data_IF_751973276890
#
_entry.id   IF_751973276890
#
_cell.length_a   1.000
_cell.length_b   1.000
_cell.length_c   1.000
_cell.angle_alpha   90.00
_cell.angle_beta   90.00
_cell.angle_gamma   90.00
#
_symmetry.space_group_name_H-M   'P 1'
#
loop_
_entity.id
_entity.type
_entity.pdbx_description
1 polymer ?
2 branched ?
3 branched ?
4 non-polymer ?
5 non-polymer ?
6 non-polymer ?
7 water ?
#
# COMPACT_ATOMS: atom_id res chain seq x y z
N UNK A 1 -15.26 8.79 -13.23
CA UNK A 1 -14.18 8.46 -14.16
C UNK A 1 -13.00 7.86 -13.40
N UNK A 2 -12.73 8.37 -12.20
CA UNK A 2 -11.40 8.16 -11.65
C UNK A 2 -11.22 6.72 -11.18
N UNK A 3 -9.95 6.36 -11.10
CA UNK A 3 -9.44 5.01 -11.07
C UNK A 3 -8.34 4.89 -10.01
N UNK A 4 -8.39 3.80 -9.26
CA UNK A 4 -7.32 3.46 -8.33
C UNK A 4 -6.35 2.60 -9.11
N UNK A 5 -5.14 3.11 -9.32
CA UNK A 5 -4.16 2.53 -10.24
C UNK A 5 -2.90 2.25 -9.41
N UNK A 6 -2.82 1.04 -8.86
CA UNK A 6 -1.76 0.72 -7.90
C UNK A 6 -0.39 0.66 -8.58
N UNK A 7 0.57 1.38 -8.03
CA UNK A 7 1.92 1.43 -8.55
C UNK A 7 2.23 2.72 -9.26
N UNK A 8 1.22 3.40 -9.78
CA UNK A 8 1.43 4.69 -10.39
C UNK A 8 1.71 5.74 -9.33
N UNK A 9 2.36 6.82 -9.74
CA UNK A 9 2.61 7.94 -8.83
C UNK A 9 1.35 8.77 -8.73
N UNK A 10 0.83 8.89 -7.51
CA UNK A 10 -0.43 9.58 -7.28
C UNK A 10 -0.17 11.04 -6.94
N UNK A 11 -1.08 11.90 -7.40
CA UNK A 11 -0.93 13.34 -7.22
C UNK A 11 -2.19 13.90 -6.58
N UNK A 12 -2.02 14.91 -5.72
CA UNK A 12 -3.14 15.54 -5.04
C UNK A 12 -3.80 16.53 -6.00
N UNK A 13 -4.79 17.29 -5.53
CA UNK A 13 -5.45 18.26 -6.39
C UNK A 13 -4.49 19.35 -6.86
N UNK A 14 -3.32 19.46 -6.24
CA UNK A 14 -2.29 20.42 -6.59
C UNK A 14 -1.28 19.87 -7.58
N UNK A 15 -1.41 18.61 -7.99
CA UNK A 15 -0.46 17.98 -8.86
C UNK A 15 0.83 17.54 -8.21
N UNK A 16 0.95 17.65 -6.89
CA UNK A 16 2.14 17.18 -6.19
C UNK A 16 1.97 15.70 -5.83
N UNK A 17 3.10 14.98 -5.85
CA UNK A 17 3.12 13.58 -5.42
C UNK A 17 2.55 13.46 -4.02
N UNK A 18 1.50 12.67 -3.85
CA UNK A 18 0.98 12.39 -2.53
C UNK A 18 2.07 11.79 -1.65
N UNK A 19 2.13 12.23 -0.40
CA UNK A 19 3.16 11.82 0.53
C UNK A 19 2.47 11.45 1.85
N UNK A 20 1.73 10.35 1.81
CA UNK A 20 0.98 9.85 2.96
C UNK A 20 1.23 8.34 3.15
N UNK A 21 2.50 7.98 3.37
CA UNK A 21 2.88 6.58 3.55
C UNK A 21 2.58 6.09 4.96
N UNK A 22 2.32 4.79 5.08
CA UNK A 22 1.84 4.24 6.33
C UNK A 22 0.39 4.58 6.62
N UNK A 23 -0.46 4.49 5.60
CA UNK A 23 -1.76 5.14 5.62
C UNK A 23 -2.57 4.85 6.89
N UNK A 24 -3.23 5.90 7.38
CA UNK A 24 -4.29 5.74 8.34
C UNK A 24 -5.49 6.49 7.81
N UNK A 25 -6.68 5.87 7.82
CA UNK A 25 -7.86 6.48 7.23
C UNK A 25 -8.90 6.74 8.30
N UNK A 26 -9.54 7.92 8.23
CA UNK A 26 -10.62 8.36 9.10
C UNK A 26 -11.72 8.94 8.23
N UNK A 27 -12.98 8.63 8.54
CA UNK A 27 -14.13 9.12 7.79
C UNK A 27 -15.07 9.92 8.68
N UNK A 28 -14.92 11.24 8.68
CA UNK A 28 -15.87 12.15 9.32
C UNK A 28 -16.97 12.46 8.33
N UNK A 29 -18.17 11.97 8.58
CA UNK A 29 -19.30 12.23 7.72
C UNK A 29 -19.11 11.75 6.29
N UNK A 30 -19.05 12.69 5.35
CA UNK A 30 -18.90 12.39 3.94
C UNK A 30 -17.49 12.63 3.43
N UNK A 31 -16.60 13.11 4.29
CA UNK A 31 -15.21 13.35 3.98
C UNK A 31 -14.35 12.20 4.49
N UNK A 32 -13.34 11.83 3.69
CA UNK A 32 -12.31 10.89 4.09
C UNK A 32 -11.02 11.64 4.35
N UNK A 33 -10.35 11.28 5.42
CA UNK A 33 -9.05 11.84 5.74
C UNK A 33 -8.03 10.72 5.66
N UNK A 34 -6.97 10.97 4.91
CA UNK A 34 -5.88 10.04 4.75
C UNK A 34 -4.67 10.65 5.44
N UNK A 35 -4.11 9.93 6.41
CA UNK A 35 -2.92 10.38 7.12
C UNK A 35 -1.72 9.53 6.70
N UNK A 36 -0.55 10.15 6.69
CA UNK A 36 0.63 9.35 6.39
C UNK A 36 1.91 10.06 6.76
N UNK A 37 3.00 9.31 6.69
CA UNK A 37 4.31 9.91 6.80
C UNK A 37 4.61 10.73 5.56
N UNK A 38 5.12 11.94 5.75
CA UNK A 38 5.66 12.72 4.65
C UNK A 38 7.09 12.26 4.43
N UNK A 39 7.39 11.78 3.23
CA UNK A 39 8.73 11.26 2.97
C UNK A 39 9.42 11.99 1.82
N UNK A 40 8.96 13.22 1.51
CA UNK A 40 9.55 14.15 0.54
C UNK A 40 11.07 14.15 0.60
N UNK A 41 11.62 13.97 1.79
CA UNK A 41 13.05 14.13 2.01
C UNK A 41 13.84 12.85 1.80
N UNK A 42 13.17 11.76 1.40
CA UNK A 42 13.84 10.49 1.11
C UNK A 42 14.63 10.00 2.32
N UNK A 43 13.98 10.07 3.49
CA UNK A 43 14.60 9.60 4.71
C UNK A 43 13.52 9.05 5.64
N UNK A 44 13.92 8.16 6.54
CA UNK A 44 13.01 7.60 7.53
C UNK A 44 12.79 8.53 8.72
N UNK A 45 13.67 9.50 8.95
CA UNK A 45 13.49 10.47 10.03
C UNK A 45 12.26 11.32 9.80
N UNK A 46 11.78 11.92 10.88
CA UNK A 46 10.45 12.51 10.87
C UNK A 46 10.48 13.84 10.15
N UNK A 47 9.50 14.06 9.32
CA UNK A 47 9.31 15.35 8.67
C UNK A 47 7.90 15.88 8.84
N UNK A 48 6.87 15.04 8.66
CA UNK A 48 5.51 15.48 8.90
C UNK A 48 4.58 14.28 8.86
N UNK A 49 3.54 14.32 9.69
CA UNK A 49 2.34 13.55 9.47
C UNK A 49 1.46 14.41 8.56
N UNK A 50 1.32 13.97 7.31
CA UNK A 50 0.58 14.71 6.31
C UNK A 50 -0.92 14.51 6.52
N UNK A 51 -1.71 15.18 5.69
CA UNK A 51 -3.16 15.16 5.84
C UNK A 51 -3.80 15.45 4.49
N UNK A 52 -4.54 14.49 3.97
CA UNK A 52 -5.25 14.65 2.71
C UNK A 52 -6.72 14.33 2.93
N UNK A 53 -7.58 15.04 2.20
CA UNK A 53 -9.02 14.80 2.27
C UNK A 53 -9.59 14.49 0.89
N UNK A 54 -10.75 13.85 0.90
CA UNK A 54 -11.43 13.42 -0.31
C UNK A 54 -12.84 13.01 0.05
N UNK A 55 -13.70 12.97 -0.97
CA UNK A 55 -15.08 12.56 -0.83
C UNK A 55 -15.37 11.23 -1.50
N UNK A 56 -14.44 10.71 -2.31
CA UNK A 56 -14.66 9.48 -3.06
C UNK A 56 -13.40 8.63 -3.16
N UNK A 57 -12.36 8.94 -2.35
CA UNK A 57 -11.20 8.08 -2.10
C UNK A 57 -10.23 8.04 -3.27
N UNK A 58 -10.32 8.96 -4.22
CA UNK A 58 -9.43 8.98 -5.37
C UNK A 58 -8.94 10.39 -5.60
N UNK A 59 -9.83 11.36 -5.39
CA UNK A 59 -9.49 12.77 -5.60
C UNK A 59 -9.13 13.39 -4.25
N UNK A 60 -7.83 13.47 -3.98
CA UNK A 60 -7.32 13.84 -2.67
C UNK A 60 -6.75 15.26 -2.68
N UNK A 61 -6.89 15.96 -1.56
CA UNK A 61 -6.52 17.37 -1.48
C UNK A 61 -5.69 17.57 -0.22
N UNK A 62 -4.44 18.01 -0.37
CA UNK A 62 -3.49 18.06 0.75
C UNK A 62 -3.78 19.26 1.65
N UNK A 63 -4.26 19.00 2.87
CA UNK A 63 -4.46 20.04 3.87
C UNK A 63 -3.14 20.39 4.54
N UNK A 64 -3.21 21.23 5.57
CA UNK A 64 -2.06 21.46 6.42
C UNK A 64 -1.58 20.13 6.99
N UNK A 65 -0.33 20.10 7.42
CA UNK A 65 0.20 18.91 8.05
C UNK A 65 -0.30 18.80 9.48
N UNK A 66 -0.91 17.65 9.80
CA UNK A 66 -1.57 17.36 11.06
C UNK A 66 -0.59 17.08 12.20
N UNK A 67 0.70 16.91 11.92
CA UNK A 67 1.69 16.80 12.98
C UNK A 67 3.04 17.15 12.40
N UNK A 68 3.82 17.93 13.13
CA UNK A 68 5.05 18.52 12.63
C UNK A 68 6.11 18.42 13.70
N UNK A 69 7.39 18.37 13.33
CA UNK A 69 8.44 18.11 14.34
C UNK A 69 8.54 19.20 15.39
N UNK A 70 9.05 18.80 16.55
CA UNK A 70 9.31 19.67 17.69
C UNK A 70 10.70 19.34 18.20
N UNK A 71 11.61 20.32 18.14
CA UNK A 71 12.99 20.07 18.52
C UNK A 71 13.12 19.74 20.00
N UNK A 72 14.10 18.89 20.30
CA UNK A 72 14.41 18.51 21.67
C UNK A 72 13.47 17.50 22.28
N UNK A 73 12.44 17.09 21.57
CA UNK A 73 11.46 16.09 21.99
C UNK A 73 11.70 14.80 21.21
N UNK A 74 10.71 13.90 21.25
CA UNK A 74 10.81 12.66 20.50
C UNK A 74 9.96 12.67 19.24
N UNK A 75 9.35 13.80 18.91
CA UNK A 75 8.85 13.99 17.57
C UNK A 75 9.71 15.03 16.88
N UNK A 76 10.98 15.07 17.26
CA UNK A 76 11.93 15.93 16.58
C UNK A 76 12.39 15.28 15.27
N UNK A 77 13.13 16.04 14.47
CA UNK A 77 13.60 15.54 13.20
C UNK A 77 14.72 14.51 13.32
N UNK A 78 15.21 14.23 14.54
CA UNK A 78 16.14 13.12 14.71
C UNK A 78 15.44 11.82 15.10
N UNK A 79 14.12 11.85 15.22
CA UNK A 79 13.30 10.71 15.60
C UNK A 79 12.49 10.23 14.41
N UNK A 80 11.68 9.21 14.68
CA UNK A 80 10.93 8.47 13.66
C UNK A 80 9.46 8.48 14.08
N UNK A 81 8.58 8.76 13.13
CA UNK A 81 7.14 8.83 13.38
C UNK A 81 6.45 8.08 12.25
N UNK A 82 5.90 6.90 12.56
CA UNK A 82 5.43 5.98 11.54
C UNK A 82 3.98 5.58 11.79
N UNK A 83 3.30 5.27 10.69
CA UNK A 83 1.94 4.73 10.67
C UNK A 83 1.01 5.54 11.56
N UNK A 84 0.72 6.79 11.24
CA UNK A 84 -0.28 7.53 12.01
C UNK A 84 -1.66 6.92 11.82
N UNK A 85 -2.38 6.75 12.93
CA UNK A 85 -3.77 6.33 12.91
C UNK A 85 -4.57 7.37 13.66
N UNK A 86 -5.84 7.51 13.29
CA UNK A 86 -6.69 8.53 13.88
C UNK A 86 -8.11 7.97 13.99
N UNK A 87 -8.64 7.93 15.22
CA UNK A 87 -10.05 7.70 15.46
C UNK A 87 -10.61 8.93 16.15
N UNK A 88 -11.93 9.04 16.12
CA UNK A 88 -12.63 10.17 16.72
C UNK A 88 -13.22 9.75 18.06
N UNK A 89 -12.97 10.54 19.08
CA UNK A 89 -13.47 10.28 20.44
C UNK A 89 -14.80 11.00 20.60
N UNK A 90 -15.90 10.24 20.68
CA UNK A 90 -17.19 10.89 20.83
C UNK A 90 -17.29 11.63 22.16
N UNK A 91 -16.82 11.01 23.26
CA UNK A 91 -16.98 11.58 24.59
C UNK A 91 -16.38 12.98 24.68
N UNK A 92 -15.12 13.13 24.30
CA UNK A 92 -14.45 14.42 24.38
C UNK A 92 -14.60 15.23 23.10
N UNK A 93 -15.38 14.76 22.14
CA UNK A 93 -15.41 15.28 20.77
C UNK A 93 -14.01 15.68 20.31
N UNK A 94 -13.14 14.67 20.21
CA UNK A 94 -11.70 14.89 20.08
C UNK A 94 -11.10 13.83 19.17
N UNK A 95 -10.17 14.26 18.32
CA UNK A 95 -9.51 13.38 17.38
C UNK A 95 -8.16 12.99 17.95
N UNK A 96 -7.96 11.70 18.19
CA UNK A 96 -6.77 11.20 18.85
C UNK A 96 -5.95 10.44 17.84
N UNK A 97 -4.69 10.83 17.69
CA UNK A 97 -3.79 10.24 16.73
C UNK A 97 -2.77 9.37 17.46
N UNK A 98 -2.59 8.15 16.99
CA UNK A 98 -1.55 7.26 17.49
C UNK A 98 -0.54 7.04 16.39
N UNK A 99 0.72 6.85 16.79
CA UNK A 99 1.76 6.57 15.83
C UNK A 99 2.88 5.81 16.51
N UNK A 100 3.70 5.18 15.70
CA UNK A 100 4.92 4.55 16.19
C UNK A 100 5.95 5.66 16.39
N UNK A 101 6.28 5.95 17.64
CA UNK A 101 7.26 6.97 17.97
C UNK A 101 8.56 6.28 18.35
N UNK A 102 9.64 6.55 17.62
CA UNK A 102 10.85 5.81 17.91
C UNK A 102 12.08 6.68 17.71
N UNK A 103 13.24 6.08 18.01
CA UNK A 103 14.53 6.66 17.70
C UNK A 103 15.00 6.16 16.32
N UNK A 104 16.10 6.72 15.85
CA UNK A 104 16.51 6.45 14.46
C UNK A 104 16.96 5.02 14.24
N UNK A 105 17.36 4.29 15.30
CA UNK A 105 17.68 2.88 15.17
C UNK A 105 16.57 1.97 15.69
N UNK A 106 15.38 2.52 15.92
CA UNK A 106 14.20 1.78 16.36
C UNK A 106 14.43 1.05 17.68
N UNK A 107 15.38 1.52 18.49
CA UNK A 107 15.58 0.96 19.82
C UNK A 107 14.67 1.52 20.90
N UNK A 108 13.97 2.63 20.65
CA UNK A 108 13.13 3.23 21.68
C UNK A 108 11.76 2.56 21.76
N UNK A 109 11.15 2.25 20.62
CA UNK A 109 10.00 1.34 20.53
C UNK A 109 8.84 1.80 21.40
N UNK A 110 8.29 2.94 21.02
CA UNK A 110 7.24 3.58 21.80
C UNK A 110 6.04 3.88 20.92
N UNK A 111 4.99 4.25 21.56
CA UNK A 111 3.85 4.84 20.90
C UNK A 111 3.90 6.33 21.18
N UNK A 112 3.32 7.11 20.30
CA UNK A 112 3.09 8.52 20.56
C UNK A 112 1.63 8.85 20.36
N UNK A 113 1.18 9.83 21.13
CA UNK A 113 -0.20 10.30 21.06
C UNK A 113 -0.18 11.80 20.81
N UNK A 114 -1.24 12.27 20.18
CA UNK A 114 -1.45 13.69 19.93
C UNK A 114 -2.96 13.85 19.75
N UNK A 115 -3.48 15.03 20.06
CA UNK A 115 -4.91 15.28 19.94
C UNK A 115 -5.17 16.57 19.17
N UNK A 116 -6.42 16.72 18.72
CA UNK A 116 -6.88 17.91 18.03
C UNK A 116 -8.39 17.85 17.93
N UNK A 117 -9.02 19.02 17.77
CA UNK A 117 -10.47 19.11 17.63
C UNK A 117 -10.94 19.16 16.19
N UNK A 118 -10.07 19.63 15.25
CA UNK A 118 -10.20 19.56 13.79
C UNK A 118 -9.66 18.22 13.29
N UNK A 119 -10.41 17.47 12.45
CA UNK A 119 -9.86 16.21 11.90
C UNK A 119 -8.44 16.33 11.35
N UNK A 120 -8.17 17.30 10.49
CA UNK A 120 -6.81 17.46 9.97
C UNK A 120 -5.94 18.28 10.88
N UNK A 121 -6.45 18.69 12.05
CA UNK A 121 -5.63 19.30 13.08
C UNK A 121 -5.38 20.78 12.86
N UNK A 122 -4.14 21.23 13.12
CA UNK A 122 -2.98 20.43 13.58
C UNK A 122 -3.13 19.83 14.98
N UNK A 123 -2.29 18.85 15.29
CA UNK A 123 -2.36 18.05 16.50
C UNK A 123 -1.29 18.49 17.49
N UNK A 124 -1.60 18.43 18.78
CA UNK A 124 -0.61 18.74 19.80
C UNK A 124 -0.12 17.46 20.47
N UNK A 125 1.20 17.33 20.54
CA UNK A 125 1.84 16.12 21.03
C UNK A 125 1.68 16.01 22.54
N UNK A 126 1.10 14.92 23.01
CA UNK A 126 0.96 14.67 24.43
C UNK A 126 2.08 13.81 24.99
N UNK A 127 2.97 13.32 24.14
CA UNK A 127 4.12 12.56 24.58
C UNK A 127 4.09 11.13 24.08
N UNK A 128 5.22 10.47 24.29
CA UNK A 128 5.48 9.12 23.83
C UNK A 128 5.84 8.24 25.01
N UNK A 129 5.57 6.96 24.87
CA UNK A 129 5.74 6.05 25.99
C UNK A 129 5.70 4.62 25.46
N UNK A 130 6.16 3.71 26.29
CA UNK A 130 5.96 2.29 26.04
C UNK A 130 4.59 1.87 26.56
N UNK A 131 3.75 1.26 25.73
CA UNK A 131 2.41 0.85 26.19
C UNK A 131 2.52 -0.27 27.21
N UNK A 132 1.99 -0.01 28.42
CA UNK A 132 2.04 -0.95 29.54
C UNK A 132 3.45 -1.43 29.82
N UNK A 133 4.43 -0.57 29.53
CA UNK A 133 5.84 -0.89 29.71
C UNK A 133 6.52 -1.66 28.59
N UNK A 134 5.80 -2.14 27.59
CA UNK A 134 6.38 -3.04 26.61
C UNK A 134 6.73 -2.30 25.32
N UNK A 135 7.60 -2.94 24.52
CA UNK A 135 7.93 -2.47 23.19
C UNK A 135 6.70 -2.29 22.32
N UNK A 136 6.69 -1.22 21.55
CA UNK A 136 5.66 -1.02 20.53
C UNK A 136 6.36 -0.44 19.32
N UNK A 137 6.39 -1.18 18.20
CA UNK A 137 6.97 -0.65 16.97
C UNK A 137 5.83 -0.46 15.99
N UNK A 138 5.65 -1.33 14.99
CA UNK A 138 4.52 -1.19 14.08
C UNK A 138 3.21 -1.31 14.86
N UNK A 139 2.30 -0.36 14.65
CA UNK A 139 1.06 -0.35 15.39
C UNK A 139 -0.08 0.05 14.48
N UNK A 140 -1.28 0.00 15.05
CA UNK A 140 -2.55 0.35 14.42
C UNK A 140 -3.59 0.53 15.51
N UNK A 141 -4.67 1.22 15.17
CA UNK A 141 -5.77 1.47 16.10
C UNK A 141 -7.03 0.90 15.48
N UNK A 142 -7.72 0.05 16.22
CA UNK A 142 -9.01 -0.45 15.78
C UNK A 142 -10.08 0.19 16.63
N UNK A 143 -11.09 0.75 15.99
CA UNK A 143 -12.25 1.27 16.70
C UNK A 143 -13.39 0.28 16.53
N UNK A 144 -13.78 -0.37 17.62
CA UNK A 144 -14.90 -1.30 17.54
C UNK A 144 -16.19 -0.52 17.35
N UNK A 145 -17.25 -1.24 16.98
CA UNK A 145 -18.55 -0.63 16.80
C UNK A 145 -19.53 -1.05 17.88
N UNK A 146 -19.04 -1.46 19.04
CA UNK A 146 -19.92 -1.54 20.19
C UNK A 146 -20.40 -0.14 20.55
N UNK A 147 -21.23 -0.05 21.59
CA UNK A 147 -21.86 1.22 21.89
C UNK A 147 -20.84 2.23 22.41
N UNK A 148 -19.90 1.78 23.23
CA UNK A 148 -18.86 2.67 23.72
C UNK A 148 -17.82 2.97 22.65
N UNK A 149 -17.91 2.33 21.50
CA UNK A 149 -16.90 2.47 20.46
C UNK A 149 -15.50 2.25 21.04
N UNK A 150 -15.32 1.09 21.66
CA UNK A 150 -14.06 0.84 22.34
C UNK A 150 -12.95 0.65 21.32
N UNK A 151 -11.80 1.23 21.63
CA UNK A 151 -10.65 1.25 20.74
C UNK A 151 -9.56 0.33 21.25
N UNK A 152 -8.78 -0.21 20.32
CA UNK A 152 -7.72 -1.16 20.66
C UNK A 152 -6.44 -0.78 19.94
N UNK A 153 -5.32 -0.86 20.67
CA UNK A 153 -4.01 -0.74 20.05
C UNK A 153 -3.53 -2.12 19.63
N UNK A 154 -3.15 -2.25 18.36
CA UNK A 154 -2.53 -3.44 17.80
C UNK A 154 -1.05 -3.12 17.57
N UNK A 155 -0.14 -3.91 18.13
CA UNK A 155 1.27 -3.50 18.09
C UNK A 155 2.23 -4.70 18.14
N UNK A 156 3.36 -4.53 17.45
CA UNK A 156 4.46 -5.50 17.45
C UNK A 156 5.36 -5.24 18.65
N UNK A 157 5.42 -6.19 19.58
CA UNK A 157 6.12 -5.99 20.85
C UNK A 157 7.28 -6.97 21.02
N UNK A 158 8.03 -6.76 22.10
CA UNK A 158 9.21 -7.55 22.47
C UNK A 158 10.11 -7.81 21.28
N UNK A 159 10.62 -6.72 20.72
CA UNK A 159 11.49 -6.74 19.54
C UNK A 159 10.82 -7.47 18.38
N UNK A 160 9.56 -7.13 18.14
CA UNK A 160 8.76 -7.60 17.02
C UNK A 160 8.46 -9.09 17.07
N UNK A 161 8.69 -9.77 18.19
CA UNK A 161 8.40 -11.20 18.21
C UNK A 161 6.96 -11.49 18.60
N UNK A 162 6.36 -10.68 19.48
CA UNK A 162 5.06 -10.97 20.06
C UNK A 162 4.06 -9.91 19.64
N UNK A 163 3.05 -10.32 18.89
CA UNK A 163 2.02 -9.39 18.50
C UNK A 163 1.03 -9.22 19.64
N UNK A 164 0.65 -7.98 19.94
CA UNK A 164 -0.23 -7.70 21.06
C UNK A 164 -1.43 -6.89 20.61
N UNK A 165 -2.56 -7.13 21.27
CA UNK A 165 -3.77 -6.33 21.16
C UNK A 165 -4.18 -5.93 22.57
N UNK A 166 -4.34 -4.63 22.79
CA UNK A 166 -4.70 -4.10 24.10
C UNK A 166 -5.80 -3.06 23.94
N UNK A 167 -6.64 -2.95 24.97
CA UNK A 167 -7.77 -2.03 24.99
C UNK A 167 -7.33 -0.62 25.41
N UNK A 168 -7.83 0.38 24.68
CA UNK A 168 -7.59 1.79 25.01
C UNK A 168 -8.57 2.30 26.07
N UNK A 169 -8.12 3.26 26.87
CA UNK A 169 -9.03 3.82 27.86
C UNK A 169 -10.11 4.64 27.17
N UNK A 170 -11.12 5.03 27.94
CA UNK A 170 -12.27 5.73 27.36
C UNK A 170 -11.89 7.07 26.75
N UNK A 171 -10.68 7.58 26.98
CA UNK A 171 -10.22 8.80 26.32
C UNK A 171 -9.41 8.51 25.08
N UNK A 172 -9.11 7.24 24.78
CA UNK A 172 -8.10 6.89 23.78
C UNK A 172 -6.74 7.52 24.09
N UNK A 173 -6.43 7.76 25.37
CA UNK A 173 -5.16 8.37 25.73
C UNK A 173 -4.10 7.38 26.19
N UNK A 174 -4.51 6.20 26.67
CA UNK A 174 -3.56 5.22 27.17
C UNK A 174 -4.21 3.85 27.05
N UNK A 175 -3.40 2.83 27.31
CA UNK A 175 -3.86 1.44 27.25
C UNK A 175 -4.31 1.00 28.63
N UNK A 176 -5.52 0.47 28.71
CA UNK A 176 -5.98 0.01 30.02
C UNK A 176 -5.64 -1.45 30.29
N UNK A 177 -5.81 -2.36 29.32
CA UNK A 177 -5.61 -3.77 29.60
C UNK A 177 -5.14 -4.49 28.35
N UNK A 178 -4.36 -5.54 28.56
CA UNK A 178 -4.06 -6.44 27.46
C UNK A 178 -5.30 -7.25 27.12
N UNK A 179 -5.35 -7.71 25.88
CA UNK A 179 -6.52 -8.40 25.39
C UNK A 179 -6.04 -9.71 24.79
N UNK A 180 -4.86 -9.66 24.21
CA UNK A 180 -4.46 -10.74 23.33
C UNK A 180 -2.99 -10.58 23.02
N UNK A 181 -2.25 -11.67 23.04
CA UNK A 181 -0.87 -11.66 22.61
C UNK A 181 -0.58 -12.93 21.81
N UNK A 182 0.01 -12.78 20.65
CA UNK A 182 0.45 -13.89 19.83
C UNK A 182 1.97 -13.95 19.98
N UNK A 183 2.44 -14.93 20.75
CA UNK A 183 3.86 -15.03 21.04
C UNK A 183 4.60 -15.66 19.87
N UNK A 184 5.69 -15.04 19.47
CA UNK A 184 6.47 -15.56 18.38
C UNK A 184 5.78 -15.45 17.05
N UNK A 185 4.78 -14.58 16.95
CA UNK A 185 4.11 -14.37 15.68
C UNK A 185 4.98 -13.61 14.68
N UNK A 186 5.99 -12.87 15.16
CA UNK A 186 6.74 -11.87 14.40
C UNK A 186 5.88 -11.18 13.34
N UNK A 187 4.76 -10.61 13.78
CA UNK A 187 3.84 -9.87 12.94
C UNK A 187 4.08 -8.38 13.10
N UNK A 188 4.06 -7.67 11.98
CA UNK A 188 4.06 -6.22 12.00
C UNK A 188 3.13 -5.74 10.89
N UNK A 189 3.10 -4.42 10.69
CA UNK A 189 2.18 -3.78 9.77
C UNK A 189 0.74 -4.28 9.92
N UNK A 190 0.14 -4.16 11.11
CA UNK A 190 -1.20 -4.71 11.32
C UNK A 190 -2.34 -3.78 10.95
N UNK A 191 -3.46 -4.39 10.59
CA UNK A 191 -4.74 -3.72 10.53
C UNK A 191 -5.85 -4.69 10.88
N UNK A 192 -6.98 -4.15 11.34
CA UNK A 192 -8.14 -4.98 11.67
C UNK A 192 -9.38 -4.39 11.04
N UNK A 193 -10.19 -5.25 10.46
CA UNK A 193 -11.48 -4.85 9.94
C UNK A 193 -12.52 -5.86 10.41
N UNK A 194 -13.70 -5.37 10.79
CA UNK A 194 -14.75 -6.22 11.30
C UNK A 194 -15.79 -6.46 10.22
N UNK A 195 -16.09 -7.73 10.00
CA UNK A 195 -16.88 -8.18 8.85
C UNK A 195 -17.71 -9.36 9.31
N UNK A 196 -19.04 -9.23 9.19
CA UNK A 196 -19.96 -10.30 9.57
C UNK A 196 -19.72 -10.70 11.02
N UNK A 197 -19.54 -9.68 11.88
CA UNK A 197 -19.38 -9.89 13.31
C UNK A 197 -18.10 -10.61 13.70
N UNK A 198 -17.21 -10.82 12.74
CA UNK A 198 -15.94 -11.47 12.96
C UNK A 198 -14.81 -10.48 12.73
N UNK A 199 -13.78 -10.54 13.58
CA UNK A 199 -12.64 -9.63 13.46
C UNK A 199 -11.56 -10.27 12.60
N UNK A 200 -11.13 -9.56 11.56
CA UNK A 200 -10.08 -10.02 10.68
C UNK A 200 -8.84 -9.17 10.91
N UNK A 201 -7.75 -9.79 11.31
CA UNK A 201 -6.47 -9.12 11.44
C UNK A 201 -5.65 -9.39 10.20
N UNK A 202 -5.10 -8.34 9.60
CA UNK A 202 -4.18 -8.45 8.48
C UNK A 202 -2.82 -7.91 8.92
N UNK A 203 -1.75 -8.55 8.48
CA UNK A 203 -0.44 -8.24 9.01
C UNK A 203 0.63 -8.81 8.08
N UNK A 204 1.76 -8.12 8.01
CA UNK A 204 2.96 -8.68 7.42
C UNK A 204 3.75 -9.43 8.49
N UNK A 205 4.58 -10.36 8.03
CA UNK A 205 5.72 -10.81 8.81
C UNK A 205 6.82 -9.75 8.76
N UNK A 206 7.92 -9.99 9.47
CA UNK A 206 8.99 -9.00 9.58
C UNK A 206 10.13 -9.38 8.65
N UNK A 207 10.46 -8.48 7.72
CA UNK A 207 11.53 -8.73 6.75
C UNK A 207 12.18 -7.43 6.26
N UNK A 208 12.29 -6.43 7.14
CA UNK A 208 12.84 -5.16 6.71
C UNK A 208 11.91 -4.48 5.73
N UNK A 209 12.50 -3.69 4.84
CA UNK A 209 11.67 -3.07 3.81
C UNK A 209 11.17 -4.08 2.79
N UNK A 210 11.68 -5.30 2.80
CA UNK A 210 11.36 -6.25 1.75
C UNK A 210 9.91 -6.71 1.90
N UNK A 211 9.12 -6.71 0.83
CA UNK A 211 7.75 -7.20 0.94
C UNK A 211 7.74 -8.69 1.22
N UNK A 212 6.79 -9.13 2.03
CA UNK A 212 6.57 -10.55 2.27
C UNK A 212 5.09 -10.85 2.11
N UNK A 213 4.71 -12.13 2.01
CA UNK A 213 3.28 -12.47 1.93
C UNK A 213 2.50 -12.08 3.17
N UNK A 214 1.69 -11.03 3.07
CA UNK A 214 0.83 -10.61 4.17
C UNK A 214 -0.25 -11.65 4.44
N UNK A 215 -0.67 -11.74 5.70
CA UNK A 215 -1.52 -12.83 6.17
C UNK A 215 -2.82 -12.31 6.79
N UNK A 216 -3.89 -13.11 6.71
CA UNK A 216 -5.11 -12.79 7.44
C UNK A 216 -5.36 -13.81 8.56
N UNK A 217 -5.93 -13.32 9.65
CA UNK A 217 -6.31 -14.14 10.80
C UNK A 217 -7.68 -13.68 11.23
N UNK A 218 -8.49 -14.59 11.78
CA UNK A 218 -9.82 -14.17 12.22
C UNK A 218 -10.08 -14.60 13.65
N UNK A 219 -11.00 -13.90 14.29
CA UNK A 219 -11.47 -14.23 15.63
C UNK A 219 -12.85 -13.60 15.87
N UNK A 220 -13.65 -14.27 16.71
CA UNK A 220 -14.95 -13.76 17.11
C UNK A 220 -14.87 -12.79 18.29
N UNK A 221 -13.72 -12.71 18.93
CA UNK A 221 -13.39 -11.71 19.93
C UNK A 221 -11.95 -11.28 19.72
N UNK A 222 -11.68 -10.00 19.95
CA UNK A 222 -10.31 -9.50 19.88
C UNK A 222 -9.37 -10.21 20.84
N UNK A 223 -9.88 -10.83 21.90
CA UNK A 223 -9.03 -11.61 22.78
C UNK A 223 -8.59 -12.91 22.15
N UNK A 224 -9.33 -13.40 21.16
CA UNK A 224 -9.01 -14.65 20.51
C UNK A 224 -9.93 -15.76 20.94
N UNK A 225 -9.63 -17.01 20.56
CA UNK A 225 -8.39 -17.38 19.86
C UNK A 225 -8.39 -17.05 18.37
N UNK A 226 -7.21 -16.75 17.86
CA UNK A 226 -7.07 -16.35 16.48
C UNK A 226 -6.75 -17.53 15.59
N UNK A 227 -7.34 -17.53 14.40
CA UNK A 227 -7.03 -18.59 13.44
C UNK A 227 -5.57 -18.49 13.01
N UNK A 228 -5.07 -19.62 12.51
CA UNK A 228 -3.73 -19.70 11.95
C UNK A 228 -3.64 -18.86 10.67
N UNK A 229 -2.43 -18.46 10.34
CA UNK A 229 -2.24 -17.51 9.27
C UNK A 229 -2.62 -18.07 7.89
N UNK A 230 -3.32 -17.27 7.10
CA UNK A 230 -3.60 -17.59 5.71
C UNK A 230 -3.23 -16.40 4.83
N UNK A 231 -3.10 -16.68 3.53
CA UNK A 231 -2.66 -15.68 2.57
C UNK A 231 -3.81 -14.82 2.06
N UNK A 232 -3.54 -13.52 1.91
CA UNK A 232 -4.48 -12.64 1.23
C UNK A 232 -4.11 -12.43 -0.23
N UNK A 233 -3.09 -13.14 -0.70
CA UNK A 233 -2.58 -12.96 -2.05
C UNK A 233 -1.74 -14.18 -2.39
N UNK A 234 -1.49 -14.44 -3.67
CA UNK A 234 -0.55 -15.49 -4.05
C UNK A 234 0.79 -15.28 -3.36
N UNK A 235 1.32 -16.36 -2.79
CA UNK A 235 2.48 -16.28 -1.90
C UNK A 235 3.68 -15.66 -2.62
N UNK A 236 3.96 -16.13 -3.84
CA UNK A 236 5.14 -15.70 -4.57
C UNK A 236 5.18 -14.19 -4.79
N UNK A 237 4.03 -13.52 -4.84
CA UNK A 237 4.01 -12.12 -5.23
C UNK A 237 4.33 -11.18 -4.08
N UNK A 238 4.41 -11.69 -2.85
CA UNK A 238 4.68 -10.88 -1.67
C UNK A 238 3.67 -9.74 -1.57
N UNK A 239 2.42 -10.12 -1.40
CA UNK A 239 1.29 -9.18 -1.37
C UNK A 239 1.33 -8.23 -2.56
N UNK A 240 1.60 -8.77 -3.74
CA UNK A 240 1.75 -7.96 -4.96
C UNK A 240 2.75 -6.84 -4.72
N UNK A 241 3.90 -7.23 -4.16
CA UNK A 241 4.89 -6.29 -3.73
C UNK A 241 4.25 -5.14 -2.95
N UNK A 242 3.92 -5.38 -1.69
CA UNK A 242 3.40 -4.32 -0.83
C UNK A 242 3.43 -4.76 0.63
N UNK A 243 3.06 -3.83 1.50
CA UNK A 243 2.97 -4.13 2.91
C UNK A 243 1.75 -3.41 3.44
N UNK A 244 0.94 -4.13 4.20
CA UNK A 244 -0.29 -3.58 4.76
C UNK A 244 -0.07 -2.22 5.40
N UNK A 245 -1.04 -1.32 5.22
CA UNK A 245 -1.01 -0.05 5.93
C UNK A 245 -2.34 0.17 6.63
N UNK A 246 -3.42 0.02 5.87
CA UNK A 246 -4.74 0.23 6.41
C UNK A 246 -5.70 -0.67 5.69
N UNK A 247 -6.76 -1.09 6.38
CA UNK A 247 -7.76 -1.97 5.77
C UNK A 247 -9.12 -1.36 6.01
N UNK A 248 -9.72 -0.83 4.94
CA UNK A 248 -10.88 0.01 5.13
C UNK A 248 -12.15 -0.74 4.73
N UNK A 249 -13.14 -0.83 5.61
CA UNK A 249 -14.37 -1.54 5.25
C UNK A 249 -15.10 -0.82 4.14
N UNK A 250 -15.72 -1.58 3.24
CA UNK A 250 -16.39 -1.01 2.08
C UNK A 250 -17.58 -1.90 1.70
N UNK A 251 -18.80 -1.43 1.96
CA UNK A 251 -19.95 -2.28 1.80
C UNK A 251 -19.73 -3.60 2.50
N UNK A 252 -19.90 -4.70 1.75
CA UNK A 252 -19.68 -6.05 2.26
C UNK A 252 -18.28 -6.56 1.99
N UNK A 253 -17.34 -5.67 1.73
CA UNK A 253 -15.96 -6.07 1.51
C UNK A 253 -15.07 -5.03 2.16
N UNK A 254 -13.86 -4.86 1.62
CA UNK A 254 -12.94 -3.86 2.14
C UNK A 254 -11.96 -3.46 1.05
N UNK A 255 -11.19 -2.42 1.33
CA UNK A 255 -10.07 -1.99 0.51
C UNK A 255 -8.79 -2.27 1.27
N UNK A 256 -7.86 -2.99 0.63
CA UNK A 256 -6.51 -3.18 1.16
C UNK A 256 -5.66 -2.01 0.73
N UNK A 257 -5.09 -1.30 1.69
CA UNK A 257 -4.17 -0.20 1.42
C UNK A 257 -2.78 -0.57 1.93
N UNK A 258 -1.83 -0.71 1.00
CA UNK A 258 -0.47 -1.03 1.37
C UNK A 258 0.50 -0.01 0.80
N UNK A 259 1.72 -0.06 1.29
CA UNK A 259 2.81 0.72 0.74
C UNK A 259 3.75 -0.21 0.01
N UNK A 260 4.21 0.24 -1.16
CA UNK A 260 5.37 -0.39 -1.78
C UNK A 260 6.59 0.45 -1.37
N UNK A 261 7.29 -0.02 -0.34
CA UNK A 261 8.47 0.67 0.18
C UNK A 261 9.62 0.61 -0.82
N UNK A 262 10.14 1.78 -1.17
CA UNK A 262 11.38 1.91 -1.93
C UNK A 262 12.45 2.44 -0.97
N UNK A 263 13.15 1.56 -0.25
CA UNK A 263 14.09 2.06 0.76
C UNK A 263 15.15 2.99 0.20
N UNK A 264 15.62 2.75 -1.03
CA UNK A 264 16.68 3.57 -1.58
C UNK A 264 16.19 4.92 -2.11
N UNK A 265 14.88 5.20 -2.04
CA UNK A 265 14.31 6.46 -2.50
C UNK A 265 12.92 6.66 -1.89
N UNK A 266 12.87 6.79 -0.56
CA UNK A 266 11.64 6.49 0.17
C UNK A 266 10.48 7.38 -0.24
N UNK A 267 10.75 8.63 -0.63
CA UNK A 267 9.65 9.49 -1.05
C UNK A 267 8.87 8.91 -2.21
N UNK A 268 9.52 8.12 -3.03
CA UNK A 268 8.93 7.56 -4.23
C UNK A 268 8.18 6.27 -3.95
N UNK A 269 8.08 5.87 -2.69
CA UNK A 269 7.33 4.69 -2.32
C UNK A 269 5.91 4.80 -2.86
N UNK A 270 5.40 3.70 -3.41
CA UNK A 270 4.10 3.70 -4.06
C UNK A 270 2.98 3.30 -3.11
N UNK A 271 1.75 3.51 -3.55
CA UNK A 271 0.54 3.17 -2.83
C UNK A 271 -0.15 2.03 -3.57
N UNK A 272 -0.35 0.92 -2.88
CA UNK A 272 -0.95 -0.27 -3.47
C UNK A 272 -2.31 -0.45 -2.82
N UNK A 273 -3.39 -0.12 -3.55
CA UNK A 273 -4.74 -0.26 -3.04
C UNK A 273 -5.51 -1.23 -3.92
N UNK A 274 -6.12 -2.24 -3.31
CA UNK A 274 -6.86 -3.25 -4.02
C UNK A 274 -8.16 -3.54 -3.31
N UNK A 275 -9.21 -3.92 -4.05
CA UNK A 275 -10.38 -4.47 -3.38
C UNK A 275 -9.92 -5.65 -2.57
N UNK A 276 -10.40 -5.73 -1.34
CA UNK A 276 -10.21 -6.88 -0.50
C UNK A 276 -11.56 -7.57 -0.48
N UNK A 277 -11.66 -8.70 -1.18
CA UNK A 277 -12.95 -9.36 -1.46
C UNK A 277 -13.20 -10.49 -0.47
N UNK A 278 -14.34 -10.43 0.22
CA UNK A 278 -14.71 -11.38 1.26
C UNK A 278 -15.72 -12.43 0.79
N UNK A 279 -15.86 -12.64 -0.53
CA UNK A 279 -16.93 -13.51 -1.02
C UNK A 279 -16.74 -14.94 -0.56
N UNK A 280 -15.50 -15.35 -0.30
CA UNK A 280 -15.21 -16.70 0.20
C UNK A 280 -15.33 -16.83 1.71
N UNK A 281 -15.66 -15.75 2.41
CA UNK A 281 -15.71 -15.73 3.85
C UNK A 281 -14.49 -15.14 4.50
N UNK A 282 -13.49 -14.79 3.71
CA UNK A 282 -12.18 -14.37 4.21
C UNK A 282 -11.61 -13.37 3.21
N UNK A 283 -10.70 -12.51 3.64
CA UNK A 283 -10.22 -11.44 2.75
C UNK A 283 -9.21 -11.96 1.73
N UNK A 284 -9.43 -11.61 0.46
CA UNK A 284 -8.49 -11.95 -0.61
C UNK A 284 -8.29 -10.71 -1.47
N UNK A 285 -7.03 -10.32 -1.68
CA UNK A 285 -6.77 -9.21 -2.59
C UNK A 285 -7.33 -9.57 -3.96
N UNK A 286 -8.08 -8.63 -4.55
CA UNK A 286 -8.43 -8.69 -5.95
C UNK A 286 -7.32 -7.95 -6.69
N UNK A 287 -6.57 -8.65 -7.54
CA UNK A 287 -5.44 -8.01 -8.22
C UNK A 287 -5.97 -7.18 -9.39
N UNK A 288 -6.52 -6.03 -9.07
CA UNK A 288 -7.10 -5.12 -10.06
C UNK A 288 -6.10 -4.00 -10.31
N UNK A 289 -5.42 -4.06 -11.48
CA UNK A 289 -4.50 -2.97 -11.82
C UNK A 289 -5.23 -1.64 -11.88
N UNK A 290 -6.49 -1.66 -12.31
CA UNK A 290 -7.28 -0.44 -12.48
C UNK A 290 -8.68 -0.76 -11.98
N UNK A 291 -9.18 0.05 -11.06
CA UNK A 291 -10.49 -0.23 -10.51
C UNK A 291 -11.09 1.06 -9.97
N UNK A 292 -12.39 1.01 -9.72
CA UNK A 292 -13.15 2.16 -9.29
C UNK A 292 -13.94 1.78 -8.05
N UNK A 293 -14.12 2.75 -7.16
CA UNK A 293 -14.88 2.55 -5.94
C UNK A 293 -16.00 3.57 -5.89
N UNK A 294 -17.20 3.10 -5.57
CA UNK A 294 -18.35 3.93 -5.28
C UNK A 294 -18.56 3.85 -3.79
N UNK A 295 -17.99 4.81 -3.06
CA UNK A 295 -17.99 4.74 -1.61
C UNK A 295 -19.42 4.78 -1.06
N UNK A 296 -20.26 5.66 -1.62
CA UNK A 296 -21.60 5.81 -1.06
C UNK A 296 -22.38 4.51 -1.11
N UNK A 297 -22.15 3.70 -2.14
CA UNK A 297 -22.85 2.43 -2.28
C UNK A 297 -22.06 1.25 -1.74
N UNK A 298 -20.84 1.49 -1.24
CA UNK A 298 -19.98 0.42 -0.78
C UNK A 298 -19.77 -0.67 -1.80
N UNK A 299 -19.41 -0.27 -3.02
CA UNK A 299 -19.19 -1.19 -4.12
C UNK A 299 -17.89 -0.82 -4.80
N UNK A 300 -17.31 -1.80 -5.49
CA UNK A 300 -16.15 -1.53 -6.32
C UNK A 300 -16.40 -2.14 -7.69
N UNK A 301 -15.83 -1.51 -8.70
CA UNK A 301 -15.88 -2.02 -10.06
C UNK A 301 -14.45 -2.19 -10.56
N UNK A 302 -14.14 -3.39 -11.06
CA UNK A 302 -12.82 -3.71 -11.56
C UNK A 302 -12.81 -3.51 -13.07
N UNK A 303 -12.03 -2.53 -13.54
CA UNK A 303 -11.94 -2.27 -14.98
C UNK A 303 -11.40 -3.47 -15.73
N UNK A 304 -12.06 -3.82 -16.82
CA UNK A 304 -11.63 -4.92 -17.66
C UNK A 304 -10.90 -4.37 -18.87
N UNK A 305 -9.75 -4.96 -19.17
CA UNK A 305 -8.92 -4.54 -20.27
C UNK A 305 -8.56 -5.70 -21.17
N UNK A 306 -7.61 -5.46 -22.08
CA UNK A 306 -7.27 -6.41 -23.12
C UNK A 306 -5.82 -6.85 -22.97
N UNK A 307 -5.60 -8.17 -22.88
CA UNK A 307 -4.27 -8.75 -22.70
C UNK A 307 -3.58 -8.96 -24.05
N UNK A 308 -2.33 -8.57 -24.13
CA UNK A 308 -1.48 -8.87 -25.28
C UNK A 308 -0.25 -9.62 -24.77
N UNK A 309 0.00 -10.79 -25.34
CA UNK A 309 1.12 -11.60 -24.87
C UNK A 309 2.42 -11.03 -25.43
N UNK A 310 3.38 -10.76 -24.54
CA UNK A 310 4.65 -10.22 -25.01
C UNK A 310 5.31 -11.14 -26.03
N UNK A 311 5.19 -12.45 -25.82
CA UNK A 311 5.78 -13.43 -26.74
C UNK A 311 5.14 -13.43 -28.13
N UNK A 312 3.93 -12.91 -28.28
CA UNK A 312 3.34 -12.73 -29.61
C UNK A 312 3.80 -11.46 -30.27
N UNK A 313 4.52 -10.60 -29.54
CA UNK A 313 5.09 -9.42 -30.12
C UNK A 313 6.15 -9.77 -31.13
N UNK A 314 6.71 -8.74 -31.72
CA UNK A 314 7.78 -8.87 -32.70
C UNK A 314 9.10 -8.56 -31.99
N UNK A 315 9.93 -9.56 -31.81
CA UNK A 315 11.21 -9.33 -31.17
C UNK A 315 12.17 -8.60 -32.10
N UNK A 316 13.04 -7.80 -31.52
CA UNK A 316 14.08 -7.13 -32.29
C UNK A 316 15.40 -7.20 -31.54
N UNK A 317 16.47 -7.21 -32.31
CA UNK A 317 17.78 -7.28 -31.68
C UNK A 317 18.00 -8.61 -31.00
N UNK A 318 18.50 -8.55 -29.76
CA UNK A 318 18.93 -9.75 -29.08
C UNK A 318 17.91 -10.25 -28.07
N UNK A 319 16.65 -9.82 -28.15
CA UNK A 319 15.69 -10.33 -27.19
C UNK A 319 15.46 -11.81 -27.47
N UNK A 320 14.94 -12.51 -26.46
CA UNK A 320 14.74 -13.94 -26.52
C UNK A 320 13.37 -14.27 -25.95
N UNK A 321 12.93 -15.49 -26.21
CA UNK A 321 11.75 -16.05 -25.57
C UNK A 321 12.23 -16.88 -24.39
N UNK A 322 11.54 -16.78 -23.25
CA UNK A 322 11.83 -17.58 -22.08
C UNK A 322 10.59 -18.34 -21.64
N UNK A 323 10.81 -19.43 -20.92
CA UNK A 323 9.72 -20.30 -20.49
C UNK A 323 9.69 -20.39 -18.97
N UNK A 324 8.48 -20.31 -18.43
CA UNK A 324 8.34 -20.45 -17.00
C UNK A 324 6.89 -20.59 -16.61
N UNK A 325 6.65 -21.39 -15.56
CA UNK A 325 5.29 -21.60 -15.08
C UNK A 325 4.67 -20.32 -14.52
N UNK A 326 5.49 -19.32 -14.18
CA UNK A 326 4.93 -18.08 -13.67
C UNK A 326 4.41 -17.13 -14.72
N UNK A 327 4.78 -17.36 -15.98
CA UNK A 327 4.40 -16.47 -17.06
C UNK A 327 3.05 -16.85 -17.62
N UNK A 328 2.26 -15.85 -18.00
CA UNK A 328 1.02 -16.09 -18.71
C UNK A 328 1.32 -16.64 -20.10
N UNK A 329 0.63 -17.71 -20.48
CA UNK A 329 0.96 -18.40 -21.72
C UNK A 329 2.19 -19.26 -21.63
N UNK A 330 2.80 -19.35 -20.45
CA UNK A 330 4.02 -20.09 -20.27
C UNK A 330 5.26 -19.42 -20.83
N UNK A 331 5.16 -18.23 -21.41
CA UNK A 331 6.34 -17.62 -22.01
C UNK A 331 6.44 -16.15 -21.62
N UNK A 332 7.66 -15.63 -21.75
CA UNK A 332 7.92 -14.20 -21.63
C UNK A 332 9.09 -13.85 -22.55
N UNK A 333 9.34 -12.55 -22.69
CA UNK A 333 10.43 -12.06 -23.52
C UNK A 333 11.57 -11.61 -22.62
N UNK A 334 12.72 -12.28 -22.74
CA UNK A 334 13.90 -11.90 -22.00
C UNK A 334 14.87 -11.08 -22.85
N UNK A 335 15.93 -10.64 -22.19
CA UNK A 335 17.01 -9.86 -22.79
C UNK A 335 16.47 -8.63 -23.51
N UNK A 336 15.54 -7.93 -22.87
CA UNK A 336 15.04 -6.66 -23.37
C UNK A 336 15.94 -5.52 -22.90
N UNK A 337 16.05 -4.51 -23.74
CA UNK A 337 17.07 -3.51 -23.55
C UNK A 337 18.44 -4.09 -23.86
N UNK A 338 19.45 -3.24 -23.79
CA UNK A 338 20.81 -3.63 -24.16
C UNK A 338 20.80 -4.35 -25.50
N UNK A 339 20.12 -3.74 -26.48
CA UNK A 339 20.10 -4.23 -27.84
C UNK A 339 18.92 -5.08 -28.24
N UNK A 340 18.02 -5.39 -27.31
CA UNK A 340 16.86 -6.25 -27.60
C UNK A 340 15.55 -5.52 -27.32
N UNK A 341 14.60 -5.70 -28.22
CA UNK A 341 13.29 -5.06 -28.12
C UNK A 341 12.22 -6.09 -28.39
N UNK A 342 10.97 -5.64 -28.28
CA UNK A 342 9.79 -6.37 -28.69
C UNK A 342 8.72 -5.35 -28.97
N UNK A 343 8.03 -5.48 -30.10
CA UNK A 343 6.94 -4.58 -30.43
C UNK A 343 5.66 -5.38 -30.40
N UNK A 344 4.71 -4.93 -29.60
CA UNK A 344 3.37 -5.50 -29.57
C UNK A 344 2.51 -4.71 -30.56
N UNK A 345 1.85 -5.41 -31.48
CA UNK A 345 1.15 -4.75 -32.57
C UNK A 345 -0.35 -5.05 -32.52
N UNK A 346 -1.10 -4.25 -33.28
CA UNK A 346 -2.56 -4.34 -33.34
C UNK A 346 -3.18 -4.20 -31.95
N UNK A 347 -2.62 -3.29 -31.15
CA UNK A 347 -3.23 -2.95 -29.88
C UNK A 347 -4.41 -2.02 -30.17
N UNK A 348 -5.61 -2.55 -30.04
CA UNK A 348 -6.80 -1.83 -30.45
C UNK A 348 -7.22 -0.85 -29.38
N UNK A 349 -7.82 0.25 -29.82
CA UNK A 349 -8.05 1.35 -28.89
C UNK A 349 -8.98 2.35 -29.53
N UNK A 350 -9.86 2.91 -28.71
CA UNK A 350 -10.73 4.02 -29.06
C UNK A 350 -10.02 5.35 -29.00
N UNK A 351 -8.72 5.35 -28.77
CA UNK A 351 -7.96 6.57 -28.68
C UNK A 351 -8.00 7.18 -27.29
N UNK A 352 -7.07 8.09 -27.06
CA UNK A 352 -7.00 8.82 -25.80
C UNK A 352 -5.86 8.34 -24.91
N UNK A 353 -6.02 8.62 -23.62
CA UNK A 353 -5.09 8.18 -22.59
C UNK A 353 -5.61 6.88 -21.99
N UNK A 354 -4.80 5.83 -22.05
CA UNK A 354 -5.19 4.54 -21.51
C UNK A 354 -4.13 4.04 -20.53
N UNK A 355 -4.57 3.61 -19.35
CA UNK A 355 -3.71 2.87 -18.44
C UNK A 355 -3.35 1.51 -19.04
N UNK A 356 -2.07 1.21 -19.11
CA UNK A 356 -1.59 -0.07 -19.59
C UNK A 356 -0.78 -0.70 -18.46
N UNK A 357 -1.01 -1.98 -18.23
CA UNK A 357 -0.36 -2.69 -17.15
C UNK A 357 0.72 -3.60 -17.73
N UNK A 358 1.96 -3.31 -17.36
CA UNK A 358 3.10 -4.10 -17.81
C UNK A 358 3.33 -5.23 -16.82
N UNK A 359 3.18 -6.46 -17.29
CA UNK A 359 3.40 -7.65 -16.49
C UNK A 359 4.81 -8.17 -16.75
N UNK A 360 5.58 -8.33 -15.69
CA UNK A 360 7.00 -8.60 -15.85
C UNK A 360 7.48 -9.43 -14.68
N UNK A 361 8.68 -9.98 -14.86
CA UNK A 361 9.42 -10.73 -13.85
C UNK A 361 10.80 -10.10 -13.72
N UNK A 362 11.23 -9.85 -12.49
CA UNK A 362 12.56 -9.27 -12.25
C UNK A 362 13.19 -10.06 -11.11
N UNK A 363 14.11 -10.97 -11.48
CA UNK A 363 14.76 -11.86 -10.52
C UNK A 363 15.81 -11.18 -9.65
N UNK A 364 16.26 -9.99 -10.02
CA UNK A 364 17.22 -9.25 -9.23
C UNK A 364 16.58 -8.78 -7.91
N UNK A 365 17.44 -8.30 -7.01
CA UNK A 365 17.00 -7.64 -5.79
C UNK A 365 16.87 -6.14 -5.95
N UNK A 366 17.21 -5.60 -7.11
CA UNK A 366 17.18 -4.16 -7.35
C UNK A 366 16.31 -3.87 -8.57
N UNK A 367 15.91 -2.60 -8.66
CA UNK A 367 15.06 -2.15 -9.75
C UNK A 367 15.75 -2.29 -11.10
N UNK A 368 14.97 -2.63 -12.10
CA UNK A 368 15.27 -2.42 -13.50
C UNK A 368 14.28 -1.37 -14.00
N UNK A 369 14.30 -1.11 -15.30
CA UNK A 369 13.31 -0.23 -15.88
C UNK A 369 13.22 -0.61 -17.35
N UNK A 370 12.14 -0.19 -17.98
CA UNK A 370 11.92 -0.45 -19.40
C UNK A 370 11.43 0.84 -20.06
N UNK A 371 11.91 1.07 -21.27
CA UNK A 371 11.38 2.13 -22.13
C UNK A 371 10.09 1.67 -22.80
N UNK A 372 9.12 2.58 -22.88
CA UNK A 372 7.84 2.29 -23.51
C UNK A 372 7.60 3.39 -24.54
N UNK A 373 7.53 3.00 -25.81
CA UNK A 373 7.27 3.90 -26.92
C UNK A 373 6.01 3.47 -27.66
N UNK A 374 5.06 4.40 -27.80
CA UNK A 374 3.83 4.14 -28.55
C UNK A 374 4.02 4.65 -29.97
N UNK A 375 3.78 3.77 -30.96
CA UNK A 375 3.81 4.12 -32.37
C UNK A 375 5.02 4.98 -32.71
N UNK A 376 6.19 4.55 -32.25
CA UNK A 376 7.41 5.28 -32.52
C UNK A 376 7.56 6.61 -31.84
N UNK A 377 6.68 6.95 -30.89
CA UNK A 377 6.78 8.20 -30.20
C UNK A 377 7.94 8.17 -29.25
N UNK A 378 8.30 9.33 -28.67
CA UNK A 378 9.32 9.33 -27.60
C UNK A 378 8.93 8.43 -26.44
N UNK A 379 9.93 7.79 -25.85
CA UNK A 379 9.70 6.76 -24.85
C UNK A 379 9.64 7.33 -23.44
N UNK A 380 8.83 6.69 -22.59
CA UNK A 380 8.83 6.92 -21.14
C UNK A 380 9.49 5.73 -20.46
N UNK A 381 10.27 5.99 -19.43
CA UNK A 381 10.97 4.94 -18.69
C UNK A 381 10.09 4.52 -17.53
N UNK A 382 9.67 3.25 -17.52
CA UNK A 382 8.77 2.72 -16.51
C UNK A 382 9.59 1.89 -15.52
N UNK A 383 9.38 2.13 -14.23
CA UNK A 383 10.12 1.42 -13.18
C UNK A 383 9.67 -0.03 -13.06
N UNK A 384 10.63 -0.91 -12.80
CA UNK A 384 10.36 -2.33 -12.63
C UNK A 384 11.00 -2.82 -11.33
N UNK A 385 10.25 -2.84 -10.23
CA UNK A 385 10.78 -3.36 -8.96
C UNK A 385 11.21 -4.81 -9.09
N UNK A 386 12.06 -5.23 -8.15
CA UNK A 386 12.32 -6.65 -7.98
C UNK A 386 11.00 -7.40 -7.82
N UNK A 387 10.88 -8.51 -8.51
CA UNK A 387 9.60 -9.16 -8.61
C UNK A 387 9.48 -10.38 -7.69
N UNK A 388 10.59 -10.84 -7.11
CA UNK A 388 10.61 -12.04 -6.30
C UNK A 388 11.13 -13.28 -7.01
N UNK A 389 11.41 -13.19 -8.31
CA UNK A 389 12.01 -14.30 -9.00
C UNK A 389 11.90 -14.12 -10.50
N UNK A 390 12.74 -14.80 -11.27
CA UNK A 390 12.56 -14.80 -12.71
C UNK A 390 11.27 -15.46 -13.17
N UNK A 391 10.57 -16.15 -12.25
CA UNK A 391 9.34 -16.88 -12.56
C UNK A 391 8.15 -16.29 -11.81
N UNK A 392 8.26 -15.06 -11.33
CA UNK A 392 7.20 -14.47 -10.53
C UNK A 392 6.84 -13.14 -11.16
N UNK A 393 5.58 -12.97 -11.51
CA UNK A 393 5.15 -11.84 -12.31
C UNK A 393 4.33 -10.91 -11.44
N UNK A 394 4.76 -9.65 -11.36
CA UNK A 394 3.91 -8.59 -10.85
C UNK A 394 3.76 -7.59 -11.99
N UNK A 395 3.03 -6.50 -11.75
CA UNK A 395 2.71 -5.59 -12.84
C UNK A 395 2.84 -4.16 -12.35
N UNK A 396 3.25 -3.28 -13.25
CA UNK A 396 3.28 -1.85 -12.97
C UNK A 396 2.47 -1.13 -14.04
N UNK A 397 1.90 0.03 -13.72
CA UNK A 397 1.05 0.71 -14.67
C UNK A 397 1.73 1.90 -15.32
N UNK A 398 1.38 2.16 -16.58
CA UNK A 398 1.87 3.32 -17.30
C UNK A 398 0.71 3.87 -18.13
N UNK A 399 0.48 5.17 -18.08
CA UNK A 399 -0.62 5.77 -18.82
C UNK A 399 -0.10 6.10 -20.22
N UNK A 400 -0.78 5.61 -21.24
CA UNK A 400 -0.28 5.80 -22.60
C UNK A 400 -1.32 6.47 -23.48
N UNK A 401 -0.84 7.18 -24.48
CA UNK A 401 -1.70 7.86 -25.45
C UNK A 401 -1.76 7.02 -26.72
N UNK A 402 -2.91 6.44 -26.99
CA UNK A 402 -3.14 5.62 -28.16
C UNK A 402 -4.02 6.37 -29.15
N UNK A 403 -3.94 5.97 -30.41
CA UNK A 403 -4.86 6.47 -31.42
C UNK A 403 -6.05 5.52 -31.52
N UNK A 404 -7.13 6.01 -32.11
CA UNK A 404 -8.21 5.12 -32.48
C UNK A 404 -7.72 4.11 -33.51
N UNK A 405 -8.15 2.87 -33.36
CA UNK A 405 -7.72 1.83 -34.30
C UNK A 405 -6.49 1.09 -33.84
N UNK A 406 -5.54 0.83 -34.75
CA UNK A 406 -4.39 -0.03 -34.45
C UNK A 406 -3.18 0.77 -33.98
N UNK A 407 -2.63 0.40 -32.82
CA UNK A 407 -1.37 0.96 -32.33
C UNK A 407 -0.30 -0.13 -32.20
N UNK A 408 0.95 0.30 -32.10
CA UNK A 408 2.06 -0.54 -31.70
C UNK A 408 2.61 -0.03 -30.38
N UNK A 409 3.29 -0.91 -29.62
CA UNK A 409 3.99 -0.50 -28.41
C UNK A 409 5.33 -1.24 -28.37
N UNK A 410 6.41 -0.48 -28.15
CA UNK A 410 7.78 -0.99 -28.26
C UNK A 410 8.47 -0.93 -26.91
N UNK A 411 9.06 -2.05 -26.50
CA UNK A 411 9.72 -2.13 -25.20
C UNK A 411 11.20 -2.38 -25.40
N UNK A 412 12.02 -1.68 -24.59
CA UNK A 412 13.43 -1.96 -24.51
C UNK A 412 14.30 -1.18 -25.46
N UNK A 413 13.74 -0.56 -26.49
CA UNK A 413 14.58 0.23 -27.39
C UNK A 413 15.21 1.39 -26.64
N UNK A 414 16.43 1.74 -27.04
CA UNK A 414 17.11 2.91 -26.54
C UNK A 414 17.37 2.89 -25.05
N UNK A 415 17.90 1.78 -24.56
CA UNK A 415 18.34 1.69 -23.17
C UNK A 415 19.49 0.70 -23.14
N UNK A 416 20.54 1.05 -22.40
CA UNK A 416 21.71 0.19 -22.40
C UNK A 416 21.68 -0.83 -21.28
N UNK A 417 20.88 -0.59 -20.24
CA UNK A 417 20.70 -1.56 -19.18
C UNK A 417 19.59 -2.54 -19.55
N UNK A 418 19.78 -3.80 -19.19
CA UNK A 418 18.70 -4.78 -19.37
C UNK A 418 17.45 -4.35 -18.61
N UNK A 419 16.30 -4.52 -19.24
CA UNK A 419 15.03 -4.40 -18.55
C UNK A 419 14.61 -5.76 -18.00
N UNK A 420 13.53 -5.74 -17.22
CA UNK A 420 12.92 -6.98 -16.75
C UNK A 420 12.25 -7.75 -17.89
N UNK A 421 12.01 -9.03 -17.64
CA UNK A 421 11.38 -9.90 -18.64
C UNK A 421 9.90 -9.60 -18.75
N UNK A 422 9.42 -9.30 -19.97
CA UNK A 422 8.04 -8.90 -20.19
C UNK A 422 7.15 -10.12 -20.42
N UNK A 423 6.18 -10.32 -19.53
CA UNK A 423 5.22 -11.42 -19.65
C UNK A 423 4.11 -11.07 -20.65
N UNK A 424 3.43 -9.95 -20.42
CA UNK A 424 2.28 -9.52 -21.20
C UNK A 424 1.98 -8.09 -20.83
N UNK A 425 1.04 -7.48 -21.53
CA UNK A 425 0.48 -6.20 -21.12
C UNK A 425 -1.02 -6.32 -21.15
N UNK A 426 -1.68 -5.51 -20.33
CA UNK A 426 -3.13 -5.41 -20.29
C UNK A 426 -3.51 -3.96 -20.51
N UNK A 427 -4.18 -3.70 -21.62
CA UNK A 427 -4.50 -2.35 -22.03
C UNK A 427 -5.89 -2.03 -21.53
N UNK A 428 -5.99 -1.10 -20.58
CA UNK A 428 -7.30 -0.76 -20.05
C UNK A 428 -7.91 0.44 -20.80
#
# INVERSE_FOLDING_TARGET
>A
QNQIVSGAAWTDTAGNTIQAHGAGILQVGSTFYWFGEDKSHNSALFKAVSCYTSSDLVNWSRQNDALSPIAGTMISTSNVVERPKVIFNQKNSEYVMWFHSDSSNYGAAMVGVATAKTPCGPYTYKGSFKPLGADSRDESIFQDDDSAQTAYLLYASDNNQNFKISRLDANYYNVTAQVSVMNGATLQAPGIVKHNGEYFLIASHTSGWAPNPNKWFSASSLAGPWSAQQDIAPSATRTWYSQNAFDLPLGSNAIYMGDRWRPSLLGSSRYIWYPLDFSSGAPQIVHADVWSVNVQAGTYSVASGTSYEAENGQRGGSSTILSGSGFSGGKAVGYLGHGGTVTINNVQSNGGSHWVALYFANGDSTYRNVTVSVNGGPSVLVDQPDSGGGNVVISVPVKLNLNSGENSITFGSGQSNYAADLDKIIVY
#
